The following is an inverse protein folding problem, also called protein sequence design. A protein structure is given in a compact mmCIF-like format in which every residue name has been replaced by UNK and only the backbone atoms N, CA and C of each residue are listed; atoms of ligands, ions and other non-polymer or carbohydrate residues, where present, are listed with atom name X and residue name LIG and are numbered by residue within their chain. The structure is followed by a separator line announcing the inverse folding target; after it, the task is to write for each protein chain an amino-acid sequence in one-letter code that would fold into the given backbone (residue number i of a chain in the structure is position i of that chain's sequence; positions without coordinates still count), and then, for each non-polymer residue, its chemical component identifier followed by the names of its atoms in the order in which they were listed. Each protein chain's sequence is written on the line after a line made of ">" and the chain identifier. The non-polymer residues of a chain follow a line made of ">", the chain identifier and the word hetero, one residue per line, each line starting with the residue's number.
data_IF_085810507668
#
_entry.id   IF_085810507668
#
_cell.length_a   1.000
_cell.length_b   1.000
_cell.length_c   1.000
_cell.angle_alpha   90.00
_cell.angle_beta   90.00
_cell.angle_gamma   90.00
#
_symmetry.space_group_name_H-M   'P 1'
#
loop_
_entity.id
_entity.type
_entity.pdbx_description
1 polymer ?
#
# COMPACT_ATOMS: atom_id res chain seq x y z
N UNK A 1 -9.06 -14.85 -16.84
CA UNK A 1 -8.70 -13.60 -16.47
C UNK A 1 -7.62 -12.84 -16.84
N UNK A 2 -7.97 -11.84 -17.19
CA UNK A 2 -6.87 -11.02 -17.69
C UNK A 2 -5.35 -10.91 -16.70
N UNK A 3 -4.57 -11.37 -17.43
CA UNK A 3 -3.14 -10.76 -17.07
C UNK A 3 -2.32 -10.17 -17.76
N UNK A 4 -1.01 -9.59 -17.17
CA UNK A 4 0.05 -8.48 -17.94
C UNK A 4 0.04 -7.27 -16.85
N UNK A 5 1.02 -6.98 -17.02
CA UNK A 5 2.11 -5.27 -16.23
C UNK A 5 0.94 -4.18 -16.13
N UNK A 6 -0.23 -4.08 -17.14
CA UNK A 6 -1.40 -2.79 -17.19
C UNK A 6 -2.32 -3.17 -16.94
N UNK A 7 -2.60 -4.44 -16.34
CA UNK A 7 -4.46 -4.73 -16.21
C UNK A 7 -4.60 -4.18 -14.39
N UNK A 8 -5.80 -3.18 -14.63
CA UNK A 8 -6.61 -2.97 -13.41
C UNK A 8 -7.90 -4.12 -13.52
N UNK A 9 -8.20 -4.32 -12.21
CA UNK A 9 -9.11 -5.00 -11.75
C UNK A 9 -10.18 -4.25 -10.93
N UNK A 10 -11.71 -4.38 -10.92
CA UNK A 10 -12.41 -3.78 -10.31
C UNK A 10 -13.46 -5.39 -10.28
N UNK A 11 -13.81 -4.65 -8.95
CA UNK A 11 -15.19 -5.45 -8.37
C UNK A 11 -16.18 -4.91 -7.48
N UNK A 12 -16.96 -5.56 -7.11
CA UNK A 12 -18.23 -5.10 -6.02
C UNK A 12 -18.01 -6.10 -5.12
N UNK A 13 -18.14 -5.14 -4.21
CA UNK A 13 -18.47 -5.81 -2.63
C UNK A 13 -19.39 -6.17 -2.56
N UNK A 14 -19.29 -7.54 -1.97
CA UNK A 14 -20.58 -8.09 -1.62
C UNK A 14 -21.39 -7.90 -0.48
N UNK A 15 -22.53 -7.49 -0.71
CA UNK A 15 -23.85 -6.54 0.27
C UNK A 15 -23.59 -5.16 0.31
N UNK A 16 -23.00 -4.53 -0.74
CA UNK A 16 -22.79 -3.67 -0.51
C UNK A 16 -22.88 -2.98 -2.75
N UNK A 17 -23.02 -1.66 -2.59
CA UNK A 17 -23.28 -1.03 -3.71
C UNK A 17 -21.40 -0.26 -4.05
N UNK A 18 -20.77 -0.31 -3.02
CA UNK A 18 -19.35 -0.64 -3.58
C UNK A 18 -18.76 -1.46 -4.41
N UNK A 19 -17.49 -0.72 -4.69
CA UNK A 19 -16.45 -0.66 -5.79
C UNK A 19 -15.00 -0.83 -5.17
N UNK A 20 -14.22 -2.17 -5.09
CA UNK A 20 -12.77 -2.15 -5.05
C UNK A 20 -12.41 -2.33 -6.38
N UNK A 21 -11.42 -1.28 -6.42
CA UNK A 21 -10.43 -1.08 -7.65
C UNK A 21 -8.87 -1.53 -7.59
N UNK A 22 -7.97 -2.22 -7.82
CA UNK A 22 -7.33 -2.19 -8.12
C UNK A 22 -6.16 -2.26 -9.35
N UNK A 23 -5.40 -1.01 -8.99
CA UNK A 23 -4.39 -0.74 -10.24
C UNK A 23 -3.36 -1.18 -10.61
N UNK A 24 -2.83 -1.94 -11.74
CA UNK A 24 -1.50 -2.61 -12.18
C UNK A 24 -0.57 -2.49 -11.18
N UNK A 25 -0.19 -1.29 -10.68
CA UNK A 25 1.42 -1.22 -9.25
C UNK A 25 0.67 -2.03 -8.32
N UNK A 26 -0.73 -2.67 -8.20
CA UNK A 26 -1.09 -3.08 -6.81
C UNK A 26 -1.98 -2.20 -5.76
N UNK A 27 -1.66 -1.00 -6.32
CA UNK A 27 -2.63 -0.17 -4.73
C UNK A 27 -3.92 -0.60 -5.45
N UNK A 28 -4.99 0.09 -3.82
CA UNK A 28 -6.44 -0.66 -3.88
C UNK A 28 -7.04 0.55 -3.85
N UNK A 29 -8.03 0.87 -3.90
CA UNK A 29 -9.26 1.94 -3.98
C UNK A 29 -10.42 1.12 -3.86
N UNK A 30 -11.22 1.78 -2.75
CA UNK A 30 -13.18 1.49 -2.41
C UNK A 30 -13.81 3.09 -2.75
N UNK A 31 -14.72 2.84 -3.45
CA UNK A 31 -15.47 4.13 -3.95
C UNK A 31 -16.88 3.36 -4.49
N UNK A 32 -18.06 4.59 -4.30
CA UNK A 32 -19.62 3.96 -4.24
C UNK A 32 -19.67 4.04 -6.53
N UNK A 33 -18.97 5.29 -6.38
CA UNK A 33 -19.42 5.74 -7.66
C UNK A 33 -18.27 5.37 -8.88
N UNK A 34 -18.42 4.72 -9.92
CA UNK A 34 -17.61 4.00 -10.74
C UNK A 34 -17.18 4.90 -11.79
N UNK A 35 -17.69 6.27 -11.95
CA UNK A 35 -16.70 7.31 -12.51
C UNK A 35 -15.41 7.28 -11.65
N UNK A 36 -15.42 7.76 -9.94
CA UNK A 36 -14.49 8.17 -9.08
C UNK A 36 -13.88 7.13 -9.00
N UNK A 37 -13.91 6.01 -8.99
CA UNK A 37 -13.27 4.83 -8.82
C UNK A 37 -11.83 5.23 -10.37
N UNK A 38 -12.59 5.23 -11.64
CA UNK A 38 -11.94 5.13 -12.58
C UNK A 38 -10.82 6.43 -12.96
N UNK A 39 -11.27 7.06 -11.99
CA UNK A 39 -10.04 9.00 -12.41
C UNK A 39 -9.09 8.54 -11.31
N UNK A 40 -9.44 7.80 -10.25
CA UNK A 40 -8.72 7.08 -8.97
C UNK A 40 -7.65 6.02 -9.70
N UNK A 41 -8.14 5.30 -10.51
CA UNK A 41 -7.45 4.27 -11.44
C UNK A 41 -6.32 4.97 -12.52
N UNK A 42 -7.08 5.60 -13.57
CA UNK A 42 -6.07 6.44 -14.44
C UNK A 42 -5.48 7.30 -13.72
N UNK A 43 -5.70 8.12 -12.71
CA UNK A 43 -4.44 8.81 -12.16
C UNK A 43 -3.27 8.01 -11.44
N UNK A 44 -2.56 7.03 -12.16
CA UNK A 44 -1.68 6.84 -11.68
C UNK A 44 -0.20 7.60 -12.45
N UNK A 45 0.69 7.94 -12.11
CA UNK A 45 1.19 7.39 -10.64
C UNK A 45 0.64 8.00 -9.64
N UNK A 46 -0.03 9.32 -9.69
CA UNK A 46 -0.54 10.30 -8.48
C UNK A 46 -1.34 9.62 -7.37
N UNK A 47 -1.22 9.55 -6.20
CA UNK A 47 -1.63 8.97 -5.41
C UNK A 47 -1.15 7.46 -5.13
N UNK A 48 -0.60 6.83 -5.56
CA UNK A 48 -0.02 5.37 -5.45
C UNK A 48 1.17 5.05 -5.61
N UNK A 49 1.78 5.76 -4.23
CA UNK A 49 2.99 5.30 -3.86
C UNK A 49 2.64 3.84 -3.27
N UNK A 50 3.93 3.30 -3.82
CA UNK A 50 4.05 1.82 -3.06
C UNK A 50 4.44 2.58 -1.46
N UNK A 51 3.88 2.29 -0.48
CA UNK A 51 4.53 2.60 0.72
C UNK A 51 5.78 1.48 0.97
N UNK A 52 7.05 2.30 0.88
CA UNK A 52 8.42 1.33 1.07
C UNK A 52 8.01 0.88 2.41
N UNK A 53 8.19 -0.57 1.61
CA UNK A 53 8.37 -1.77 2.75
C UNK A 53 9.13 -1.59 4.32
N UNK A 54 8.72 -0.95 5.20
CA UNK A 54 9.52 -0.60 6.02
C UNK A 54 11.29 -1.08 6.35
N UNK A 55 12.05 -0.49 6.41
CA UNK A 55 13.18 -1.07 6.21
C UNK A 55 13.72 -1.43 7.84
N UNK A 56 14.35 -2.88 7.54
CA UNK A 56 14.45 -2.94 9.19
C UNK A 56 15.15 -2.20 10.10
N UNK A 57 14.07 -1.67 11.22
CA UNK A 57 15.35 -1.15 11.66
C UNK A 57 16.34 -1.63 12.25
N UNK A 58 17.94 -0.92 11.97
CA UNK A 58 19.16 -1.78 12.00
C UNK A 58 19.36 -1.26 14.18
N UNK A 59 19.40 -2.68 14.59
CA UNK A 59 19.27 -2.35 16.34
C UNK A 59 19.91 -1.10 16.86
N UNK A 60 19.49 -0.43 17.59
CA UNK A 60 21.04 0.60 18.15
C UNK A 60 22.04 -0.50 18.62
N UNK A 61 23.07 0.38 18.61
CA UNK A 61 24.24 -0.48 18.95
C UNK A 61 24.27 -0.72 20.56
N UNK A 62 24.38 -1.93 20.87
CA UNK A 62 24.53 -2.20 22.28
C UNK A 62 24.75 -0.64 22.99
N UNK A 63 23.77 -0.24 24.24
CA UNK A 63 24.78 0.46 25.06
C UNK A 63 25.84 0.09 25.41
N UNK A 64 27.28 0.77 25.90
CA UNK A 64 28.57 0.37 26.75
C UNK A 64 27.74 -0.27 28.32
N UNK A 65 27.94 -1.50 28.62
CA UNK A 65 27.59 -1.61 29.93
C UNK A 65 28.54 -1.21 30.62
N UNK A 66 28.04 -0.68 31.73
CA UNK A 66 28.25 0.25 33.03
C UNK A 66 29.32 -0.66 33.87
N UNK A 67 31.06 -0.01 34.05
CA UNK A 67 31.80 -0.45 34.29
C UNK A 67 31.50 -0.26 35.63
N UNK A 68 31.77 -1.35 36.56
CA UNK A 68 31.52 -1.19 38.12
C UNK A 68 32.38 0.18 38.49
N UNK A 69 32.27 1.10 39.59
CA UNK A 69 32.66 2.17 40.04
C UNK A 69 33.23 1.30 41.07
N UNK A 70 34.72 1.41 41.02
CA UNK A 70 35.51 0.68 42.07
C UNK A 70 35.32 1.80 43.78
N UNK A 71 34.96 0.66 45.03
CA UNK A 71 35.06 0.91 45.73
C UNK A 71 36.41 1.47 46.81
#
# INVERSE_FOLDING_TARGET
>A
MLRGTNVMRIVWLPGSDLLEGECHCGARHVAEEPAALWEWLLAHPEGHHLAEPPVPATPPPAAPESAPVPV
#
